data_IF_957804066859
#
_entry.id   IF_957804066859
#
_cell.length_a   1.000
_cell.length_b   1.000
_cell.length_c   1.000
_cell.angle_alpha   90.00
_cell.angle_beta   90.00
_cell.angle_gamma   90.00
#
_symmetry.space_group_name_H-M   'P 1'
#
loop_
_entity.id
_entity.type
_entity.pdbx_description
1 polymer ?
#
# COMPACT_ATOMS: atom_id res chain seq x y z
N UNK A 1 56.63 57.04 21.46
CA UNK A 1 55.35 56.45 22.48
C UNK A 1 54.68 56.11 21.88
N UNK A 2 53.94 56.68 20.56
CA UNK A 2 52.51 55.95 19.72
C UNK A 2 52.72 55.21 18.77
N UNK A 3 53.77 54.57 18.26
CA UNK A 3 53.88 53.36 17.14
C UNK A 3 54.56 51.93 17.53
N UNK A 4 54.68 52.15 19.38
CA UNK A 4 54.60 50.23 20.06
C UNK A 4 53.03 49.91 20.98
N UNK A 5 52.41 51.18 20.86
CA UNK A 5 51.10 50.43 21.28
C UNK A 5 50.27 49.75 20.13
N UNK A 6 50.42 50.27 18.91
CA UNK A 6 49.87 49.78 17.87
C UNK A 6 50.32 48.14 17.19
N UNK A 7 51.18 47.89 18.18
CA UNK A 7 51.83 46.56 17.52
C UNK A 7 51.12 45.61 19.29
N UNK A 8 50.45 46.07 20.07
CA UNK A 8 50.35 45.58 20.78
C UNK A 8 48.57 44.75 20.93
N UNK A 9 47.91 45.41 19.91
CA UNK A 9 46.64 44.82 19.67
C UNK A 9 46.34 43.82 18.68
N UNK A 10 47.70 43.34 17.91
CA UNK A 10 47.82 42.59 17.28
C UNK A 10 47.58 40.76 17.89
N UNK A 11 48.30 41.28 19.25
CA UNK A 11 48.29 40.17 20.07
C UNK A 11 47.58 40.04 21.58
N UNK A 12 45.71 40.74 21.22
CA UNK A 12 45.43 40.99 22.49
C UNK A 12 44.26 39.52 22.57
N UNK A 13 44.69 38.92 23.74
CA UNK A 13 44.21 37.44 23.95
C UNK A 13 43.00 37.21 24.35
N UNK A 14 41.80 38.57 24.50
CA UNK A 14 40.33 38.43 24.76
C UNK A 14 40.14 39.02 23.01
N UNK A 15 40.29 38.90 22.21
CA UNK A 15 39.77 39.14 20.51
C UNK A 15 40.32 37.81 20.02
N UNK A 16 41.26 36.89 19.99
CA UNK A 16 41.97 35.75 19.79
C UNK A 16 40.71 34.72 20.45
N UNK A 17 40.68 34.38 22.01
CA UNK A 17 39.20 33.88 22.43
C UNK A 17 38.38 34.48 21.99
N UNK A 18 37.38 35.58 21.64
CA UNK A 18 36.50 36.08 21.51
C UNK A 18 36.13 35.03 19.69
N UNK A 19 37.03 35.27 18.66
CA UNK A 19 37.33 34.94 17.68
C UNK A 19 37.49 33.17 17.70
N UNK A 20 37.77 32.56 18.40
CA UNK A 20 37.91 31.04 18.94
C UNK A 20 36.08 30.86 18.96
N UNK A 21 35.82 31.31 19.79
CA UNK A 21 34.30 30.45 20.29
C UNK A 21 33.30 31.39 19.08
N UNK A 22 33.81 32.68 18.35
CA UNK A 22 32.65 32.56 17.23
C UNK A 22 32.93 31.44 16.31
N UNK A 23 34.50 30.97 15.73
CA UNK A 23 34.57 29.88 15.37
C UNK A 23 33.72 28.78 15.74
N UNK A 24 34.43 28.54 16.92
CA UNK A 24 33.28 27.02 17.20
C UNK A 24 31.62 27.31 17.10
N UNK A 25 31.12 28.64 17.46
CA UNK A 25 29.61 28.22 16.58
C UNK A 25 29.32 27.81 15.62
N UNK A 26 30.24 28.90 14.70
CA UNK A 26 29.87 29.04 13.29
C UNK A 26 29.88 27.39 12.67
N UNK A 27 31.18 26.76 13.21
CA UNK A 27 31.19 25.36 12.84
C UNK A 27 30.47 24.26 13.51
N UNK A 28 29.40 24.55 14.78
CA UNK A 28 28.54 24.04 15.17
C UNK A 28 27.26 24.25 14.43
N UNK A 29 26.99 25.74 14.12
CA UNK A 29 26.10 26.13 13.37
C UNK A 29 25.73 25.64 12.13
N UNK A 30 26.95 25.49 11.20
CA UNK A 30 26.88 25.05 9.63
C UNK A 30 26.65 23.30 10.05
N UNK A 31 27.36 22.32 11.31
CA UNK A 31 27.15 21.02 11.19
C UNK A 31 25.46 20.60 11.70
N UNK A 32 24.56 21.79 12.78
CA UNK A 32 23.16 21.54 12.59
C UNK A 32 22.98 21.94 11.15
N UNK A 33 22.83 22.70 10.32
CA UNK A 33 22.55 23.51 8.99
C UNK A 33 22.79 22.00 7.80
N UNK A 34 23.78 21.55 8.07
CA UNK A 34 24.19 20.41 7.64
C UNK A 34 23.17 18.91 7.61
N UNK A 35 22.89 19.07 9.10
CA UNK A 35 22.05 17.87 9.68
C UNK A 35 21.07 17.88 8.99
N UNK A 36 20.16 19.42 9.36
CA UNK A 36 19.01 19.53 8.69
C UNK A 36 18.52 19.21 7.19
N UNK A 37 19.52 20.07 6.56
CA UNK A 37 19.89 19.44 5.22
C UNK A 37 19.73 18.01 5.10
N UNK A 38 20.33 17.02 5.36
CA UNK A 38 20.40 15.62 4.91
C UNK A 38 18.90 15.18 5.90
N UNK A 39 18.50 15.63 6.63
CA UNK A 39 17.15 14.91 6.98
C UNK A 39 16.06 15.48 6.26
N UNK A 40 16.29 16.79 5.87
CA UNK A 40 15.16 17.25 4.72
C UNK A 40 15.56 16.17 3.25
N UNK A 41 16.36 15.87 2.66
CA UNK A 41 16.66 15.04 1.63
C UNK A 41 16.11 13.97 2.34
N UNK A 42 16.73 13.10 3.33
CA UNK A 42 16.11 11.50 3.70
C UNK A 42 14.86 11.65 3.64
N UNK A 43 13.86 12.87 4.61
CA UNK A 43 12.37 13.10 4.20
C UNK A 43 11.93 12.36 2.64
N UNK A 44 12.20 13.17 2.08
CA UNK A 44 11.97 13.20 0.39
C UNK A 44 11.87 12.25 -0.18
N UNK A 45 13.00 11.44 -0.04
CA UNK A 45 13.19 10.80 -0.81
C UNK A 45 12.37 9.62 -0.69
N UNK A 46 11.86 8.98 1.20
CA UNK A 46 11.42 8.37 1.82
C UNK A 46 10.24 8.58 1.45
N UNK A 47 9.30 10.09 1.09
CA UNK A 47 7.92 10.07 0.83
C UNK A 47 7.73 9.94 -0.08
N UNK A 48 8.97 9.93 -1.08
CA UNK A 48 8.69 9.28 -3.08
C UNK A 48 8.67 8.35 -3.04
N UNK A 49 9.45 7.22 -1.98
CA UNK A 49 9.31 6.15 -2.51
C UNK A 49 8.24 5.38 -1.59
N UNK A 50 7.20 6.09 -0.47
CA UNK A 50 5.58 5.96 -0.03
C UNK A 50 4.95 6.20 -1.07
N UNK A 51 4.68 6.98 -2.05
CA UNK A 51 4.01 7.35 -3.05
C UNK A 51 4.26 6.59 -3.95
N UNK A 52 5.29 6.17 -4.43
CA UNK A 52 5.20 4.77 -5.60
C UNK A 52 4.81 3.80 -5.00
N UNK A 53 5.24 3.25 -3.70
CA UNK A 53 4.84 2.32 -3.12
C UNK A 53 2.84 2.26 -3.17
N UNK A 54 2.73 3.00 -2.57
CA UNK A 54 0.94 3.15 -2.25
C UNK A 54 0.32 3.31 -3.86
N UNK A 55 0.92 3.97 -4.81
CA UNK A 55 0.43 4.02 -6.14
C UNK A 55 0.66 2.28 -7.02
N UNK A 56 1.26 1.36 -6.29
CA UNK A 56 1.33 0.24 -6.70
C UNK A 56 0.61 -0.29 -6.26
N UNK A 57 0.50 -0.70 -5.11
CA UNK A 57 -0.80 -1.17 -4.10
C UNK A 57 -2.04 -0.84 -4.58
N UNK A 58 -2.39 0.61 -5.10
CA UNK A 58 -3.53 0.99 -5.52
C UNK A 58 -3.71 0.01 -6.77
N UNK A 59 -2.85 0.31 -8.09
CA UNK A 59 -2.81 -0.28 -9.09
C UNK A 59 -3.25 -1.97 -8.68
N UNK A 60 -2.50 -2.44 -8.08
CA UNK A 60 -2.85 -3.92 -7.55
C UNK A 60 -4.11 -4.24 -6.96
N UNK A 61 -4.81 -3.08 -6.53
CA UNK A 61 -5.84 -3.08 -5.69
C UNK A 61 -7.01 -2.90 -6.65
N UNK A 62 -7.02 -1.94 -7.61
CA UNK A 62 -7.67 -2.24 -8.63
C UNK A 62 -7.65 -3.28 -9.91
N UNK A 63 -6.40 -3.62 -9.89
CA UNK A 63 -6.23 -5.43 -10.29
C UNK A 63 -6.99 -6.07 -10.16
N UNK A 64 -6.81 -6.37 -8.45
CA UNK A 64 -7.37 -7.28 -7.94
C UNK A 64 -9.29 -7.27 -7.78
N UNK A 65 -9.52 -5.99 -7.66
CA UNK A 65 -10.92 -5.67 -7.89
C UNK A 65 -11.54 -5.56 -9.39
N UNK A 66 -10.85 -5.40 -9.88
CA UNK A 66 -11.27 -6.47 -11.93
C UNK A 66 -11.32 -7.57 -11.71
N UNK A 67 -10.47 -8.10 -11.21
CA UNK A 67 -10.29 -9.42 -10.93
C UNK A 67 -11.40 -10.43 -10.37
N UNK A 68 -11.71 -9.81 -9.03
CA UNK A 68 -13.10 -10.38 -8.50
C UNK A 68 -14.12 -10.01 -8.68
N UNK A 69 -14.59 -8.31 -9.30
CA UNK A 69 -15.71 -8.11 -9.52
C UNK A 69 -15.43 -7.28 -10.91
N UNK A 70 -15.29 -8.19 -11.93
CA UNK A 70 -15.07 -7.69 -13.30
C UNK A 70 -16.98 -7.19 -13.85
N UNK A 71 -16.22 -5.77 -14.61
CA UNK A 71 -17.75 -5.76 -14.57
C UNK A 71 -18.86 -6.01 -15.16
N UNK A 72 -19.83 -6.29 -14.44
CA UNK A 72 -20.89 -6.65 -14.93
C UNK A 72 -21.53 -6.40 -16.26
N UNK A 73 -20.87 -6.11 -17.09
CA UNK A 73 -21.08 -6.51 -18.56
C UNK A 73 -21.82 -7.31 -18.85
N UNK A 74 -23.32 -8.00 -18.52
CA UNK A 74 -23.86 -8.86 -18.88
C UNK A 74 -24.19 -9.55 -17.33
N UNK A 75 -24.55 -9.09 -16.23
CA UNK A 75 -25.61 -9.22 -15.37
C UNK A 75 -26.57 -9.74 -16.56
N UNK A 76 -27.08 -10.61 -17.40
CA UNK A 76 -28.05 -11.08 -18.29
C UNK A 76 -28.50 -11.29 -16.82
N UNK A 77 -29.34 -11.43 -15.97
CA UNK A 77 -29.72 -12.27 -15.37
C UNK A 77 -30.98 -13.32 -15.78
N UNK A 78 -31.37 -12.92 -17.34
CA UNK A 78 -31.75 -13.95 -18.69
C UNK A 78 -30.59 -15.08 -18.39
N UNK A 79 -29.53 -14.77 -18.49
CA UNK A 79 -28.09 -16.02 -18.91
C UNK A 79 -28.24 -16.81 -18.07
N UNK A 80 -28.45 -16.21 -16.64
CA UNK A 80 -28.12 -16.72 -15.41
C UNK A 80 -29.66 -17.81 -15.01
N UNK A 81 -30.20 -17.55 -15.29
CA UNK A 81 -31.58 -18.21 -15.50
C UNK A 81 -31.95 -19.07 -16.40
N UNK A 82 -31.23 -19.06 -17.24
CA UNK A 82 -30.66 -20.39 -18.55
C UNK A 82 -30.11 -21.57 -17.75
N UNK A 83 -29.20 -21.00 -16.61
CA UNK A 83 -28.25 -22.09 -16.53
C UNK A 83 -28.91 -23.73 -15.92
N UNK A 84 -28.07 -24.76 -16.47
CA UNK A 84 -28.75 -26.06 -16.05
C UNK A 84 -28.57 -26.23 -14.21
N UNK A 85 -27.72 -25.59 -14.05
CA UNK A 85 -27.21 -25.60 -12.40
C UNK A 85 -27.86 -25.35 -11.76
N UNK A 86 -28.63 -26.44 -10.32
CA UNK A 86 -29.58 -26.27 -9.68
C UNK A 86 -29.87 -25.31 -8.72
N UNK A 87 -28.43 -25.13 -8.15
CA UNK A 87 -27.97 -23.63 -7.46
C UNK A 87 -28.66 -22.10 -8.31
N UNK A 88 -28.44 -22.32 -9.42
CA UNK A 88 -28.61 -20.85 -10.11
C UNK A 88 -30.06 -20.76 -10.21
N UNK A 89 -30.66 -21.86 -10.73
CA UNK A 89 -32.10 -21.82 -11.10
C UNK A 89 -33.09 -21.37 -9.43
N UNK A 90 -32.83 -22.35 -8.54
CA UNK A 90 -33.02 -21.43 -7.16
C UNK A 90 -32.35 -20.00 -6.62
N UNK A 91 -31.88 -19.57 -6.93
CA UNK A 91 -31.37 -18.10 -6.53
C UNK A 91 -32.07 -17.39 -7.72
N UNK A 92 -31.84 -18.03 -8.82
CA UNK A 92 -33.04 -16.68 -10.10
C UNK A 92 -34.67 -17.22 -9.52
N UNK A 93 -34.94 -18.37 -9.18
CA UNK A 93 -36.78 -17.95 -8.56
C UNK A 93 -36.59 -17.34 -7.06
N UNK A 94 -35.83 -17.64 -6.30
CA UNK A 94 -35.80 -16.65 -4.81
C UNK A 94 -35.88 -14.83 -5.54
N UNK A 95 -34.85 -14.92 -6.33
CA UNK A 95 -34.80 -13.21 -7.15
C UNK A 95 -36.42 -12.64 -7.98
N UNK A 96 -36.95 -13.40 -8.48
CA UNK A 96 -37.57 -13.38 -9.37
C UNK A 96 -38.52 -13.54 -8.46
N UNK A 97 -38.66 -13.95 -7.01
CA UNK A 97 -40.04 -13.47 -6.56
C UNK A 97 -40.20 -12.57 -5.48
N UNK A 98 -39.21 -12.51 -4.45
CA UNK A 98 -38.80 -11.39 -4.03
C UNK A 98 -38.16 -10.01 -4.10
N UNK A 99 -37.19 -9.98 -5.48
CA UNK A 99 -36.25 -9.39 -5.96
C UNK A 99 -34.75 -9.11 -5.52
N UNK A 100 -34.07 -8.50 -5.65
CA UNK A 100 -32.77 -8.61 -5.20
C UNK A 100 -32.17 -7.96 -3.76
N UNK A 101 -33.01 -8.35 -2.85
CA UNK A 101 -32.62 -7.66 -1.46
C UNK A 101 -31.92 -8.80 -0.37
N UNK A 102 -31.59 -8.15 0.43
CA UNK A 102 -31.18 -9.35 1.49
C UNK A 102 -31.72 -10.65 2.27
N UNK A 103 -32.90 -10.24 2.07
CA UNK A 103 -34.01 -11.42 2.71
C UNK A 103 -33.80 -12.60 1.61
N UNK A 104 -33.14 -12.17 0.17
CA UNK A 104 -33.16 -13.36 -0.73
C UNK A 104 -32.01 -14.05 -0.78
N UNK A 105 -30.89 -13.13 -0.84
CA UNK A 105 -29.39 -13.97 -0.32
C UNK A 105 -30.47 -14.57 1.11
N UNK A 106 -30.28 -14.36 2.22
CA UNK A 106 -30.48 -15.15 3.05
C UNK A 106 -31.72 -16.30 2.95
N UNK A 107 -32.32 -16.43 2.47
CA UNK A 107 -33.42 -17.57 1.97
C UNK A 107 -32.67 -18.47 0.98
N UNK A 108 -31.90 -17.66 -0.08
CA UNK A 108 -30.88 -19.03 -0.55
C UNK A 108 -29.97 -19.28 0.46
N UNK A 109 -28.90 -18.52 1.31
CA UNK A 109 -28.34 -19.78 1.72
C UNK A 109 -28.84 -20.45 2.76
N UNK A 110 -29.92 -20.20 3.25
CA UNK A 110 -30.61 -21.48 4.29
C UNK A 110 -30.94 -22.75 2.91
N UNK A 111 -31.61 -22.28 2.14
CA UNK A 111 -32.27 -23.53 0.56
C UNK A 111 -30.43 -24.28 0.37
N UNK A 112 -29.63 -23.86 0.68
CA UNK A 112 -28.24 -24.28 0.13
C UNK A 112 -27.86 -25.53 2.02
N UNK A 113 -27.79 -24.74 2.75
CA UNK A 113 -27.52 -25.33 3.96
C UNK A 113 -28.45 -26.16 4.15
N UNK A 114 -29.73 -26.60 3.67
CA UNK A 114 -30.71 -27.20 4.04
C UNK A 114 -30.84 -28.43 3.03
N UNK A 115 -30.29 -28.32 1.82
CA UNK A 115 -29.69 -29.22 0.57
C UNK A 115 -28.70 -28.83 0.17
N UNK A 116 -27.83 -29.96 0.54
CA UNK A 116 -25.96 -30.12 0.09
C UNK A 116 -26.27 -30.15 -0.92
N UNK A 117 -26.44 -31.38 -1.44
CA UNK A 117 -26.72 -31.98 -3.17
C UNK A 117 -26.66 -30.53 -3.98
N UNK A 118 -27.94 -29.71 -3.63
CA UNK A 118 -27.34 -28.16 -4.36
C UNK A 118 -26.06 -27.72 -4.34
N UNK A 119 -25.98 -27.48 -3.11
CA UNK A 119 -23.83 -26.74 -3.33
C UNK A 119 -23.36 -27.53 -4.08
N UNK A 120 -22.61 -27.02 -5.43
CA UNK A 120 -21.45 -26.93 -6.06
C UNK A 120 -20.23 -27.05 -5.25
N UNK A 121 -19.89 -28.22 -4.89
CA UNK A 121 -18.44 -28.56 -4.59
C UNK A 121 -17.63 -26.98 -3.74
N UNK A 122 -17.94 -26.87 -3.34
CA UNK A 122 -17.70 -25.45 -2.40
C UNK A 122 -16.00 -26.01 -1.73
N UNK A 123 -15.90 -27.26 -1.55
CA UNK A 123 -14.85 -28.26 -0.70
C UNK A 123 -14.29 -29.18 -1.77
N UNK A 124 -14.30 -29.42 -3.11
CA UNK A 124 -13.40 -30.08 -3.99
C UNK A 124 -12.63 -29.36 -4.69
N UNK A 125 -12.78 -28.24 -4.50
CA UNK A 125 -11.21 -26.97 -4.80
C UNK A 125 -10.29 -27.95 -3.48
N UNK A 126 -9.49 -29.24 -4.10
CA UNK A 126 -8.31 -29.31 -3.37
C UNK A 126 -7.68 -27.97 -3.05
N UNK A 127 -7.01 -27.80 -1.28
CA UNK A 127 -5.91 -26.71 -1.79
C UNK A 127 -4.62 -27.09 -2.03
N UNK A 128 -4.89 -27.64 -2.86
CA UNK A 128 -3.41 -28.27 -3.12
C UNK A 128 -3.53 -27.61 -4.83
N UNK A 129 -4.26 -27.50 -5.24
CA UNK A 129 -4.54 -26.33 -6.91
C UNK A 129 -4.26 -24.76 -6.43
N UNK A 130 -4.24 -23.76 -5.88
CA UNK A 130 -4.07 -22.52 -5.41
C UNK A 130 -2.52 -22.68 -5.43
N UNK A 131 -1.75 -23.39 -5.52
CA UNK A 131 -0.53 -23.49 -5.77
C UNK A 131 0.57 -24.03 -6.80
N UNK A 132 -0.03 -24.49 -7.41
CA UNK A 132 0.55 -25.24 -8.47
C UNK A 132 0.95 -24.74 -9.66
N UNK A 133 0.16 -23.51 -10.48
CA UNK A 133 0.73 -22.90 -11.71
C UNK A 133 0.71 -21.40 -11.26
N UNK A 134 2.39 -21.22 -10.06
CA UNK A 134 3.29 -19.97 -10.63
C UNK A 134 4.42 -20.66 -10.50
N UNK A 135 5.01 -21.81 -11.30
CA UNK A 135 6.72 -21.81 -11.83
C UNK A 135 6.89 -21.36 -12.83
N UNK A 136 6.52 -19.38 -13.00
CA UNK A 136 7.42 -18.90 -13.79
C UNK A 136 8.02 -17.46 -12.60
N UNK A 137 9.48 -18.21 -12.10
CA UNK A 137 10.25 -17.03 -12.59
C UNK A 137 10.00 -15.63 -11.19
N UNK A 138 10.05 -16.10 -10.39
CA UNK A 138 10.71 -15.58 -9.06
C UNK A 138 11.94 -14.88 -8.78
N UNK A 139 12.29 -13.81 -9.92
CA UNK A 139 13.63 -13.24 -9.75
C UNK A 139 13.77 -12.42 -8.06
N UNK A 140 13.53 -13.17 -7.06
CA UNK A 140 14.09 -12.80 -5.93
C UNK A 140 15.56 -12.08 -5.63
N UNK A 141 14.91 -10.41 -5.88
CA UNK A 141 16.44 -9.45 -5.97
C UNK A 141 16.55 -9.61 -3.36
N UNK A 142 17.60 -10.52 -3.61
CA UNK A 142 18.35 -10.53 -2.50
C UNK A 142 18.58 -9.07 -2.51
N UNK A 143 18.12 -8.41 -1.41
CA UNK A 143 19.24 -6.84 -1.15
C UNK A 143 19.95 -7.48 -0.09
N UNK A 144 20.99 -7.14 -0.39
CA UNK A 144 22.72 -7.00 0.64
C UNK A 144 22.56 -5.36 1.12
#
# INVERSE_FOLDING_TARGET
ILMNDLIATKGNPRRRKLDAEIRKSRVGLLAITMKEHRINWLQKEFDTRAEKISAQIDKHLDILRTNLLPPLEGFALERWAQSSIPEQVALADIVASNGLCEESLLQYFELIRDTPSLSVDFFHADSSDLFKERQEILHCVIID
#
